data_IF_306806126454
#
_entry.id   IF_306806126454
#
_cell.length_a   1.000
_cell.length_b   1.000
_cell.length_c   1.000
_cell.angle_alpha   90.00
_cell.angle_beta   90.00
_cell.angle_gamma   90.00
#
_symmetry.space_group_name_H-M   'P 1'
#
loop_
_entity.id
_entity.type
_entity.pdbx_description
1 polymer ?
#
# COMPACT_ATOMS: atom_id res chain seq x y z
N UNK A 1 -3.02 -22.42 -12.23
CA UNK A 1 -2.94 -21.07 -10.75
C UNK A 1 -3.20 -21.56 -9.50
N UNK A 2 -1.75 -21.35 -9.16
CA UNK A 2 -1.24 -22.01 -7.77
C UNK A 2 -1.26 -20.54 -6.45
N UNK A 3 -1.74 -20.61 -5.61
CA UNK A 3 -1.77 -19.89 -4.31
C UNK A 3 -1.04 -20.20 -3.28
N UNK A 4 0.10 -19.98 -3.17
CA UNK A 4 1.12 -20.02 -1.98
C UNK A 4 0.85 -19.01 -0.83
N UNK A 5 0.36 -19.83 0.15
CA UNK A 5 0.05 -18.58 1.47
C UNK A 5 0.69 -19.24 2.74
N UNK A 6 1.35 -18.50 3.00
CA UNK A 6 2.22 -18.61 4.77
C UNK A 6 1.55 -19.32 5.84
N UNK A 7 2.03 -20.10 6.38
CA UNK A 7 1.46 -20.75 7.27
C UNK A 7 2.67 -20.37 8.73
N UNK A 8 1.94 -19.96 9.91
CA UNK A 8 3.11 -20.11 10.98
C UNK A 8 3.41 -22.17 11.52
N UNK A 9 4.05 -22.31 12.62
CA UNK A 9 4.75 -23.74 12.72
C UNK A 9 3.24 -24.41 13.45
N UNK A 10 2.45 -23.57 13.87
CA UNK A 10 0.73 -24.43 14.46
C UNK A 10 -0.05 -24.42 13.39
N UNK A 11 0.36 -24.43 12.03
CA UNK A 11 -0.28 -24.53 10.90
C UNK A 11 -1.40 -23.58 10.13
N UNK A 12 -1.79 -22.76 10.87
CA UNK A 12 -2.01 -21.31 11.01
C UNK A 12 -1.84 -20.74 9.80
N UNK A 13 -2.33 -19.64 9.13
CA UNK A 13 -2.46 -18.41 8.26
C UNK A 13 -1.33 -17.58 9.41
N UNK A 14 -0.35 -17.31 8.25
CA UNK A 14 1.05 -15.85 9.51
C UNK A 14 -0.03 -14.85 9.72
N UNK A 15 -0.85 -14.27 9.12
CA UNK A 15 -1.13 -13.17 9.29
C UNK A 15 -2.91 -12.82 8.65
N UNK A 16 -4.18 -12.46 9.52
CA UNK A 16 -5.41 -11.91 8.87
C UNK A 16 -5.32 -12.30 8.05
N UNK A 17 -4.65 -11.21 7.29
CA UNK A 17 -4.90 -10.74 5.34
C UNK A 17 -4.25 -11.41 4.80
N UNK A 18 -3.60 -13.02 4.97
CA UNK A 18 -3.13 -14.29 4.15
C UNK A 18 -4.38 -14.95 4.66
N UNK A 19 -4.83 -14.80 5.56
CA UNK A 19 -6.42 -15.95 6.06
C UNK A 19 -7.44 -15.16 5.12
N UNK A 20 -7.77 -13.42 4.90
CA UNK A 20 -8.71 -13.54 4.30
C UNK A 20 -8.63 -13.57 3.00
N UNK A 21 -7.40 -13.49 2.34
CA UNK A 21 -7.03 -13.78 0.74
C UNK A 21 -7.31 -14.84 0.41
N UNK A 22 -6.75 -15.94 1.82
CA UNK A 22 -6.79 -17.46 0.93
C UNK A 22 -8.49 -17.97 1.14
N UNK A 23 -9.23 -17.55 1.61
CA UNK A 23 -10.42 -17.32 1.69
C UNK A 23 -11.24 -16.95 0.43
N UNK A 24 -10.98 -15.87 0.02
CA UNK A 24 -11.47 -15.33 -1.39
C UNK A 24 -10.95 -16.40 -2.72
N UNK A 25 -9.61 -16.70 -2.65
CA UNK A 25 -8.92 -17.25 -4.08
C UNK A 25 -9.79 -18.93 -3.39
N UNK A 26 -9.82 -19.25 -2.71
CA UNK A 26 -10.81 -20.30 -2.34
C UNK A 26 -12.04 -20.42 -2.75
N UNK A 27 -13.00 -19.30 -2.47
CA UNK A 27 -14.35 -19.13 -3.54
C UNK A 27 -14.05 -19.12 -4.86
N UNK A 28 -13.52 -18.73 -5.12
CA UNK A 28 -12.78 -18.18 -6.66
C UNK A 28 -12.54 -19.61 -7.20
N UNK A 29 -12.28 -20.95 -6.22
CA UNK A 29 -11.36 -22.26 -7.20
C UNK A 29 -10.20 -22.20 -7.20
N UNK A 30 -9.37 -21.01 -6.51
CA UNK A 30 -7.83 -21.34 -6.48
C UNK A 30 -7.32 -22.73 -5.84
N UNK A 31 -6.01 -23.49 -5.90
CA UNK A 31 -5.62 -24.45 -5.52
C UNK A 31 -4.30 -23.74 -4.41
N UNK A 32 -4.95 -23.95 -3.26
CA UNK A 32 -4.40 -23.02 -1.89
C UNK A 32 -3.17 -24.18 -1.66
N UNK A 33 -1.75 -23.68 -2.33
CA UNK A 33 -0.70 -24.32 -0.87
C UNK A 33 0.24 -23.74 -0.22
N UNK A 34 -0.17 -24.32 1.09
CA UNK A 34 0.57 -23.75 2.53
C UNK A 34 2.13 -24.03 2.45
N UNK A 35 2.63 -23.13 2.88
CA UNK A 35 4.10 -23.21 3.17
C UNK A 35 4.93 -22.52 4.69
N UNK A 36 5.91 -22.87 5.13
CA UNK A 36 6.32 -22.25 5.95
C UNK A 36 7.85 -21.33 5.88
N UNK A 37 8.30 -22.02 4.98
CA UNK A 37 9.55 -20.54 4.97
C UNK A 37 9.96 -21.01 3.06
N UNK A 38 9.96 -19.54 3.00
CA UNK A 38 9.90 -19.14 1.43
C UNK A 38 11.09 -19.96 0.68
N UNK A 39 12.27 -20.24 1.65
CA UNK A 39 13.07 -21.45 0.61
C UNK A 39 12.58 -22.54 0.20
N UNK A 40 10.95 -22.98 0.72
CA UNK A 40 10.66 -24.61 0.39
C UNK A 40 9.95 -24.47 -0.90
N UNK A 41 9.63 -22.93 -1.30
CA UNK A 41 8.46 -23.05 -2.33
C UNK A 41 9.33 -22.25 -3.62
N UNK A 42 10.65 -21.34 -3.02
CA UNK A 42 11.50 -20.54 -4.14
C UNK A 42 11.36 -21.10 -5.20
N UNK A 43 11.94 -22.36 -5.77
CA UNK A 43 12.07 -23.37 -6.86
C UNK A 43 10.97 -23.06 -7.81
N UNK A 44 9.36 -23.80 -7.20
CA UNK A 44 8.49 -24.38 -7.48
C UNK A 44 7.30 -23.18 -7.98
N UNK A 45 7.87 -21.73 -6.93
CA UNK A 45 6.92 -20.81 -7.81
C UNK A 45 7.11 -20.49 -9.14
N UNK A 46 5.73 -20.11 -10.19
CA UNK A 46 5.89 -19.91 -11.63
C UNK A 46 5.31 -18.52 -11.47
N UNK A 47 5.17 -17.75 -12.22
CA UNK A 47 4.76 -16.63 -12.70
C UNK A 47 3.14 -17.13 -13.22
N UNK A 48 2.61 -18.09 -13.25
CA UNK A 48 1.55 -17.95 -13.30
C UNK A 48 0.95 -17.93 -11.50
N UNK A 49 1.81 -18.04 -10.62
CA UNK A 49 1.08 -18.21 -9.13
C UNK A 49 1.14 -17.04 -8.64
N UNK A 50 0.65 -16.89 -7.14
CA UNK A 50 0.67 -15.96 -6.71
C UNK A 50 1.01 -16.46 -4.97
N UNK A 51 1.99 -15.90 -4.34
CA UNK A 51 2.64 -15.69 -3.28
C UNK A 51 1.85 -14.90 -2.15
N UNK A 52 1.60 -15.07 -1.15
CA UNK A 52 0.93 -14.16 -0.22
C UNK A 52 1.95 -14.71 1.10
N UNK A 53 2.63 -13.56 1.27
CA UNK A 53 3.31 -13.46 2.61
C UNK A 53 3.82 -11.41 3.29
N UNK A 54 4.73 -11.21 3.95
CA UNK A 54 5.59 -10.57 3.70
C UNK A 54 5.84 -9.86 2.95
N UNK A 55 5.86 -8.20 2.90
CA UNK A 55 6.36 -7.83 1.35
C UNK A 55 7.55 -7.98 0.70
N UNK A 56 8.35 -8.09 2.00
CA UNK A 56 9.83 -8.72 1.67
C UNK A 56 10.40 -9.93 1.12
N UNK A 57 8.98 -10.76 1.33
CA UNK A 57 9.05 -12.12 0.98
C UNK A 57 8.63 -11.96 -0.31
N UNK A 58 7.48 -11.24 -0.36
CA UNK A 58 6.65 -11.01 -1.79
C UNK A 58 7.66 -10.61 -2.81
N UNK A 59 8.49 -9.68 -2.21
CA UNK A 59 9.19 -8.43 -3.26
C UNK A 59 10.75 -9.77 -3.58
N UNK A 60 10.91 -10.85 -2.64
CA UNK A 60 11.90 -11.45 -3.39
C UNK A 60 11.49 -12.49 -4.73
N UNK A 61 10.34 -13.18 -4.31
CA UNK A 61 9.76 -14.15 -5.69
C UNK A 61 9.60 -13.27 -6.67
N UNK A 62 8.67 -11.97 -6.60
CA UNK A 62 8.51 -10.93 -7.67
C UNK A 62 10.50 -10.65 -8.70
N UNK A 63 11.17 -10.18 -7.79
CA UNK A 63 12.71 -10.15 -8.09
C UNK A 63 13.05 -11.44 -8.61
N UNK A 64 12.53 -12.75 -8.69
CA UNK A 64 12.79 -13.75 -9.25
C UNK A 64 12.52 -13.99 -10.56
N UNK A 65 12.05 -13.34 -10.70
CA UNK A 65 11.41 -13.02 -12.43
C UNK A 65 11.57 -11.85 -13.03
N UNK A 66 12.60 -10.84 -12.03
CA UNK A 66 13.04 -10.00 -12.92
C UNK A 66 12.14 -8.48 -12.74
N UNK A 67 11.12 -8.92 -11.68
CA UNK A 67 10.15 -7.66 -11.29
C UNK A 67 10.44 -7.08 -9.96
N UNK A 68 10.78 -5.67 -9.95
CA UNK A 68 10.52 -4.91 -9.02
C UNK A 68 9.35 -3.83 -9.07
N UNK A 69 8.67 -3.99 -8.09
CA UNK A 69 6.86 -3.23 -7.93
C UNK A 69 8.01 -1.82 -7.68
N UNK A 70 7.06 -1.17 -8.43
CA UNK A 70 7.43 0.75 -8.30
C UNK A 70 5.96 1.43 -8.22
N UNK A 71 5.86 1.88 -6.86
CA UNK A 71 4.21 2.36 -6.67
C UNK A 71 4.66 3.35 -6.43
N UNK A 72 4.21 4.71 -7.02
CA UNK A 72 4.71 6.11 -5.96
C UNK A 72 3.59 6.75 -5.35
N UNK A 73 3.92 6.92 -4.01
CA UNK A 73 2.99 7.00 -2.98
C UNK A 73 2.19 8.29 -3.16
N UNK A 74 3.42 9.36 -3.64
CA UNK A 74 2.60 10.82 -3.99
C UNK A 74 2.56 11.11 -5.61
N UNK A 75 2.17 10.92 -6.32
CA UNK A 75 1.67 10.91 -7.64
C UNK A 75 1.25 11.93 -8.07
N UNK A 76 1.91 12.87 -8.86
CA UNK A 76 1.89 14.62 -9.50
C UNK A 76 0.75 14.92 -9.56
N UNK A 77 -0.35 13.93 -10.20
CA UNK A 77 -1.60 14.19 -10.31
C UNK A 77 -2.53 14.46 -9.21
N UNK A 78 -1.97 13.40 -8.04
CA UNK A 78 -2.90 13.07 -6.67
C UNK A 78 -2.33 14.56 -5.74
N UNK A 79 -1.28 15.15 -6.11
CA UNK A 79 -1.07 15.90 -4.92
C UNK A 79 -1.55 17.50 -4.64
N UNK A 80 -2.06 17.75 -5.74
CA UNK A 80 -3.56 18.98 -5.47
C UNK A 80 -4.45 18.74 -4.30
N UNK A 81 -4.62 17.43 -4.35
CA UNK A 81 -5.74 16.55 -3.34
C UNK A 81 -4.95 16.87 -2.10
N UNK A 82 -3.83 17.05 -1.70
CA UNK A 82 -2.55 16.41 -0.50
C UNK A 82 -3.19 17.57 0.87
N UNK A 83 -3.61 18.65 0.72
CA UNK A 83 -4.08 19.65 1.56
C UNK A 83 -2.66 20.57 2.17
N UNK A 84 -1.71 19.49 2.10
CA UNK A 84 0.22 20.08 2.35
C UNK A 84 0.87 19.66 1.05
N UNK A 85 2.19 20.31 1.35
CA UNK A 85 3.38 20.40 0.69
C UNK A 85 4.15 19.38 0.79
N UNK A 86 4.51 18.37 -0.46
CA UNK A 86 5.67 17.42 -0.21
C UNK A 86 6.81 17.27 -1.04
N UNK A 87 8.03 17.23 -0.65
CA UNK A 87 9.04 17.03 -1.47
C UNK A 87 10.09 16.58 -1.35
N UNK A 88 11.29 16.34 -1.50
CA UNK A 88 12.09 15.25 -1.61
C UNK A 88 13.30 15.84 -0.69
N UNK A 89 14.23 15.30 0.39
CA UNK A 89 15.34 15.58 0.69
C UNK A 89 15.91 14.29 1.14
N UNK A 90 17.31 14.43 1.87
CA UNK A 90 17.88 13.14 2.37
C UNK A 90 18.02 13.40 4.01
N UNK A 91 17.91 12.24 4.38
CA UNK A 91 17.49 11.88 5.94
C UNK A 91 19.47 12.89 6.80
N UNK A 92 20.26 12.56 5.68
CA UNK A 92 21.15 13.38 6.89
C UNK A 92 21.26 14.92 6.61
N UNK A 93 20.18 15.32 6.00
CA UNK A 93 19.76 17.18 6.01
C UNK A 93 18.79 17.27 6.95
N UNK A 94 17.55 16.07 7.20
CA UNK A 94 17.04 16.36 7.94
C UNK A 94 17.81 16.36 9.59
N UNK A 95 18.65 15.26 9.72
CA UNK A 95 19.32 15.28 10.73
C UNK A 95 20.24 16.39 10.93
N UNK A 96 20.97 17.11 10.28
CA UNK A 96 21.84 18.37 10.78
C UNK A 96 21.20 19.70 10.55
N UNK A 97 20.02 19.94 9.85
CA UNK A 97 19.55 20.63 10.21
C UNK A 97 17.99 21.34 10.93
N UNK A 98 18.10 21.16 12.55
CA UNK A 98 17.29 21.50 12.89
C UNK A 98 15.75 22.84 13.06
N UNK A 99 16.34 23.64 12.29
CA UNK A 99 15.25 24.33 11.83
C UNK A 99 14.47 24.05 10.64
N UNK A 100 14.55 22.05 9.69
CA UNK A 100 13.78 21.75 9.07
C UNK A 100 12.89 20.66 10.20
N UNK A 101 12.90 20.68 11.21
CA UNK A 101 12.01 20.13 11.86
C UNK A 101 10.67 20.19 12.28
N UNK A 102 9.87 19.41 12.66
CA UNK A 102 8.19 19.57 12.16
C UNK A 102 7.88 19.21 10.98
N UNK A 103 8.36 18.34 10.52
CA UNK A 103 8.45 17.44 9.17
C UNK A 103 7.82 16.23 9.51
N UNK A 104 7.12 15.90 8.60
CA UNK A 104 6.65 14.18 8.08
C UNK A 104 7.99 13.53 7.33
N UNK A 105 8.43 12.38 7.62
CA UNK A 105 9.65 11.92 7.15
C UNK A 105 9.24 10.58 6.87
N UNK A 106 9.37 9.86 5.53
CA UNK A 106 9.67 8.55 5.30
C UNK A 106 10.54 8.07 3.96
N UNK A 107 11.18 6.88 4.11
CA UNK A 107 12.01 6.95 3.01
C UNK A 107 11.76 6.29 2.16
N UNK A 108 12.13 7.14 0.70
CA UNK A 108 11.74 6.76 -0.64
C UNK A 108 12.01 5.22 -1.20
N UNK A 109 13.07 4.63 -0.88
CA UNK A 109 13.23 3.45 -0.69
C UNK A 109 12.38 2.61 0.50
N UNK A 110 11.88 1.98 -0.07
CA UNK A 110 11.01 1.02 1.18
C UNK A 110 11.27 0.61 1.88
N UNK A 111 11.13 0.48 3.52
CA UNK A 111 11.36 0.18 4.71
C UNK A 111 12.62 0.19 5.25
N UNK A 112 13.33 1.29 4.95
CA UNK A 112 14.38 1.79 5.65
C UNK A 112 14.18 2.18 7.22
N UNK A 113 13.10 2.61 7.44
CA UNK A 113 12.20 2.95 8.32
C UNK A 113 10.90 3.02 8.22
N UNK A 114 9.95 3.29 9.24
CA UNK A 114 8.71 3.54 9.46
C UNK A 114 8.45 4.62 9.75
N UNK A 115 7.76 5.78 8.22
CA UNK A 115 7.51 7.27 7.92
C UNK A 115 7.02 7.74 9.68
N UNK A 116 7.46 8.51 10.11
CA UNK A 116 6.92 9.28 11.25
C UNK A 116 7.60 10.58 11.10
N UNK A 117 6.88 11.45 12.33
CA UNK A 117 7.01 13.22 12.33
C UNK A 117 8.45 13.57 13.16
N UNK A 118 9.65 14.09 12.90
CA UNK A 118 10.66 14.32 13.20
C UNK A 118 10.23 15.90 14.00
N UNK A 119 10.72 15.77 15.30
CA UNK A 119 10.33 17.15 16.52
C UNK A 119 11.73 17.35 17.09
N UNK A 120 12.41 16.47 16.69
CA UNK A 120 13.46 16.23 18.16
C UNK A 120 14.81 15.29 17.48
N UNK A 121 15.79 15.31 18.10
CA UNK A 121 16.77 14.58 17.79
C UNK A 121 16.21 12.97 18.25
N UNK A 122 15.37 13.20 18.53
CA UNK A 122 15.41 11.20 19.21
C UNK A 122 14.39 10.98 18.56
N UNK A 123 13.38 11.57 17.77
CA UNK A 123 12.94 11.03 16.79
C UNK A 123 13.61 10.65 15.36
N UNK A 124 14.46 11.13 15.22
CA UNK A 124 15.81 10.41 14.17
C UNK A 124 16.54 8.98 14.60
N UNK A 125 16.18 8.42 15.91
CA UNK A 125 16.72 7.37 16.00
C UNK A 125 16.02 6.00 15.64
N UNK A 126 16.90 5.25 14.24
CA UNK A 126 16.25 4.04 13.79
C UNK A 126 16.00 4.88 12.47
N UNK A 127 16.00 5.97 11.69
CA UNK A 127 15.70 6.45 10.63
C UNK A 127 16.90 6.71 9.59
N UNK A 128 18.17 5.60 9.79
CA UNK A 128 19.28 5.71 8.96
C UNK A 128 20.24 5.09 9.95
N UNK A 129 21.67 4.57 9.35
CA UNK A 129 22.77 4.91 9.82
C UNK A 129 23.45 5.69 9.41
N UNK A 130 24.93 6.06 10.30
CA UNK A 130 25.55 7.21 10.23
C UNK A 130 26.73 7.28 8.84
N UNK A 131 26.37 5.87 8.07
CA UNK A 131 27.13 5.68 6.81
C UNK A 131 25.94 5.48 5.67
N UNK A 132 24.79 5.83 5.35
CA UNK A 132 23.76 5.92 4.72
C UNK A 132 22.78 6.74 4.68
N UNK A 133 23.14 7.60 3.51
CA UNK A 133 22.20 9.25 3.14
C UNK A 133 20.92 8.49 2.09
N UNK A 134 19.94 7.90 3.17
CA UNK A 134 18.71 7.90 1.84
C UNK A 134 18.26 9.46 1.70
N UNK A 135 17.06 8.85 0.57
CA UNK A 135 16.34 9.99 0.11
C UNK A 135 14.97 9.68 0.65
N UNK A 136 14.69 10.63 0.83
CA UNK A 136 13.32 11.01 2.10
C UNK A 136 12.34 11.91 1.41
N UNK A 137 11.16 11.51 1.43
CA UNK A 137 9.82 12.07 1.25
C UNK A 137 9.74 12.59 2.55
N UNK A 138 9.24 14.20 2.21
CA UNK A 138 9.05 14.66 3.01
C UNK A 138 7.86 15.64 3.04
N UNK A 139 7.01 15.70 4.17
CA UNK A 139 5.42 16.91 4.01
C UNK A 139 5.06 17.47 5.44
N UNK A 140 4.46 18.30 4.89
CA UNK A 140 3.79 19.23 6.03
C UNK A 140 3.19 18.31 6.99
N UNK A 141 3.22 18.55 8.68
CA UNK A 141 2.36 17.45 9.30
C UNK A 141 1.24 18.36 9.38
N UNK A 142 0.42 17.24 9.44
CA UNK A 142 -1.20 17.08 8.93
C UNK A 142 -1.57 16.66 10.52
N UNK A 143 -3.28 16.66 11.00
CA UNK A 143 -3.67 16.15 12.14
C UNK A 143 -5.01 15.38 11.35
N UNK A 144 -4.63 14.35 10.97
CA UNK A 144 -6.36 13.79 10.31
C UNK A 144 -6.91 13.76 12.04
N UNK A 145 -8.75 13.92 11.17
CA UNK A 145 -9.71 13.47 12.42
C UNK A 145 -10.11 12.12 12.14
N UNK A 146 -10.07 11.45 11.18
CA UNK A 146 -10.51 10.43 10.69
C UNK A 146 -9.29 9.86 9.26
N UNK A 147 -9.14 8.76 9.36
CA UNK A 147 -8.52 8.15 8.37
C UNK A 147 -9.48 7.26 7.37
N UNK A 148 -9.00 6.71 6.37
CA UNK A 148 -9.98 5.62 5.28
C UNK A 148 -8.46 5.19 4.35
N UNK A 149 -9.17 3.87 3.90
CA UNK A 149 -8.46 3.19 2.88
C UNK A 149 -9.36 2.96 1.74
N UNK A 150 -9.01 3.39 0.66
CA UNK A 150 -10.36 3.35 -0.68
C UNK A 150 -9.92 2.37 -0.91
N UNK A 151 -10.01 1.09 -1.91
CA UNK A 151 -9.37 0.17 -2.18
C UNK A 151 -9.76 -0.03 -3.88
N UNK A 152 -8.92 -0.15 -4.36
CA UNK A 152 -9.21 0.47 -5.97
C UNK A 152 -8.66 -1.15 -6.69
N UNK A 153 -9.86 -2.04 -7.42
CA UNK A 153 -9.35 -3.24 -8.33
C UNK A 153 -9.71 -2.44 -9.89
N UNK A 154 -8.27 -2.69 -10.47
CA UNK A 154 -8.46 -1.84 -12.34
C UNK A 154 -8.31 -0.69 -11.99
N UNK A 155 -9.58 0.31 -12.53
CA UNK A 155 -9.83 1.57 -12.42
C UNK A 155 -11.20 1.93 -11.74
N UNK A 156 -11.22 1.16 -10.92
CA UNK A 156 -12.83 1.09 -9.59
C UNK A 156 -12.43 1.12 -8.49
N UNK A 157 -12.99 2.29 -7.55
CA UNK A 157 -12.82 2.14 -5.98
C UNK A 157 -14.44 0.92 -5.84
N UNK A 158 -13.59 0.07 -5.31
CA UNK A 158 -14.52 -1.26 -4.93
C UNK A 158 -15.06 -0.95 -3.39
N UNK A 159 -14.37 -0.42 -2.52
CA UNK A 159 -14.80 0.13 -1.54
C UNK A 159 -13.81 0.96 -0.43
N UNK A 160 -14.32 1.52 0.80
CA UNK A 160 -13.43 2.22 1.73
C UNK A 160 -13.94 1.53 2.78
N UNK A 161 -12.86 1.43 3.97
CA UNK A 161 -12.72 1.36 5.20
C UNK A 161 -12.07 2.22 6.03
N UNK A 162 -12.83 2.32 7.71
CA UNK A 162 -11.77 3.21 8.08
C UNK A 162 -11.37 2.54 8.81
N UNK A 163 -9.76 3.14 9.07
CA UNK A 163 -8.57 2.49 9.95
C UNK A 163 -8.22 2.88 11.27
N UNK A 164 -8.50 4.62 11.14
CA UNK A 164 -7.91 5.43 12.25
C UNK A 164 -8.65 6.59 12.41
N UNK A 165 -8.49 7.23 13.71
CA UNK A 165 -9.33 8.44 13.65
C UNK A 165 -11.42 8.22 14.37
N UNK A 166 -11.37 9.10 14.52
CA UNK A 166 -12.99 9.86 15.26
C UNK A 166 -14.19 9.45 14.36
N UNK A 167 -15.12 8.55 14.16
CA UNK A 167 -15.87 8.19 13.56
C UNK A 167 -16.78 8.93 13.06
N UNK A 168 -17.38 10.22 13.81
CA UNK A 168 -17.95 11.15 13.64
C UNK A 168 -17.86 12.27 12.32
N UNK A 169 -16.07 12.18 12.63
CA UNK A 169 -15.51 12.89 11.40
C UNK A 169 -16.39 12.37 9.70
N UNK A 170 -16.70 12.38 8.54
CA UNK A 170 -17.36 11.84 7.56
C UNK A 170 -16.19 12.76 6.22
N UNK A 171 -15.59 11.74 5.15
CA UNK A 171 -14.91 12.39 4.38
C UNK A 171 -16.47 12.73 2.51
N UNK A 172 -15.83 13.82 2.04
CA UNK A 172 -16.41 14.21 1.08
C UNK A 172 -16.62 13.24 -0.15
N UNK A 173 -17.58 12.71 -0.21
CA UNK A 173 -17.51 11.74 -1.32
C UNK A 173 -17.42 12.33 -2.64
N UNK A 174 -17.94 13.74 -2.96
CA UNK A 174 -17.02 14.34 -4.72
C UNK A 174 -16.22 14.31 -4.78
N UNK A 175 -14.91 14.98 -3.26
CA UNK A 175 -13.45 14.97 -3.33
C UNK A 175 -12.66 13.91 -3.51
N UNK A 176 -13.52 12.33 -2.91
CA UNK A 176 -13.11 11.16 -3.33
C UNK A 176 -13.25 10.72 -4.90
N UNK A 177 -14.17 10.72 -5.42
CA UNK A 177 -14.37 10.35 -6.64
C UNK A 177 -13.69 11.93 -7.30
N UNK A 178 -13.51 12.34 -7.14
CA UNK A 178 -12.31 13.77 -8.08
C UNK A 178 -10.69 12.93 -8.01
N UNK A 179 -10.32 12.14 -6.68
CA UNK A 179 -9.21 11.65 -6.56
C UNK A 179 -9.03 10.56 -7.27
N UNK A 180 -10.20 9.56 -7.13
CA UNK A 180 -10.49 8.68 -7.98
C UNK A 180 -10.46 8.41 -9.64
N UNK A 181 -11.35 10.06 -10.19
CA UNK A 181 -10.71 10.08 -12.13
C UNK A 181 -9.42 10.67 -12.05
N UNK A 182 -8.58 11.36 -11.09
CA UNK A 182 -7.81 11.79 -11.20
C UNK A 182 -6.14 10.29 -11.16
N UNK A 183 -6.48 9.46 -10.43
CA UNK A 183 -5.73 8.11 -10.34
C UNK A 183 -5.99 7.46 -12.04
N UNK A 184 -7.42 7.32 -12.38
CA UNK A 184 -7.47 6.94 -13.20
C UNK A 184 -6.47 7.75 -14.55
N UNK A 185 -5.93 8.55 -14.42
CA UNK A 185 -4.80 9.52 -15.25
C UNK A 185 -3.49 9.23 -15.27
N UNK A 186 -3.45 8.36 -14.11
CA UNK A 186 -2.05 7.83 -13.94
C UNK A 186 -1.43 6.51 -14.86
N UNK A 187 -0.26 7.39 -15.83
CA UNK A 187 -0.55 5.98 -16.65
C UNK A 187 0.17 4.55 -16.31
N UNK A 188 1.02 4.61 -14.88
CA UNK A 188 1.55 3.54 -14.39
C UNK A 188 0.99 2.84 -13.35
N UNK A 189 -0.56 3.36 -13.12
CA UNK A 189 -1.25 3.06 -11.92
C UNK A 189 -1.35 1.59 -11.60
N UNK A 190 -1.30 1.59 -10.07
CA UNK A 190 -1.46 -0.60 -9.85
C UNK A 190 -3.17 -0.96 -9.79
N UNK A 191 -3.21 -1.87 -10.71
CA UNK A 191 -4.33 -2.56 -11.00
C UNK A 191 -4.95 -3.10 -9.98
N UNK A 192 -4.48 -3.23 -8.90
CA UNK A 192 -4.60 -3.44 -7.63
C UNK A 192 -3.84 -2.45 -6.65
N UNK A 193 -4.66 -1.76 -5.17
CA UNK A 193 -4.29 -1.23 -4.56
C UNK A 193 -5.13 -0.18 -3.60
N UNK A 194 -4.66 0.74 -2.88
CA UNK A 194 -4.98 1.31 -2.11
C UNK A 194 -5.15 2.95 -2.67
N UNK A 195 -6.01 3.63 -2.65
CA UNK A 195 -5.77 5.52 -2.17
C UNK A 195 -6.21 5.36 -0.82
N UNK A 196 -5.19 6.13 0.13
CA UNK A 196 -5.90 6.43 1.16
C UNK A 196 -6.46 8.08 1.32
N UNK A 197 -7.06 8.41 2.40
CA UNK A 197 -7.45 9.86 2.36
C UNK A 197 -8.08 10.35 3.93
N UNK A 198 -7.87 11.17 4.35
CA UNK A 198 -8.46 11.40 5.81
C UNK A 198 -9.27 12.86 5.54
N UNK A 199 -9.69 12.94 6.51
CA UNK A 199 -10.74 14.40 7.34
C UNK A 199 -9.73 15.09 7.90
N UNK A 200 -8.98 16.33 7.60
CA UNK A 200 -8.48 17.36 8.45
C UNK A 200 -8.86 18.28 8.89
N UNK A 201 -8.82 19.37 9.97
CA UNK A 201 -9.60 20.32 9.98
C UNK A 201 -8.34 21.66 9.72
N UNK A 202 -8.48 22.62 8.52
CA UNK A 202 -7.74 23.77 8.07
C UNK A 202 -8.70 25.34 8.04
N UNK A 203 -7.98 26.18 8.80
CA UNK A 203 -8.62 26.95 9.05
C UNK A 203 -10.33 27.09 9.40
N UNK A 204 -10.55 26.47 10.78
CA UNK A 204 -11.59 26.04 10.75
C UNK A 204 -13.10 25.40 10.20
N UNK A 205 -12.44 25.23 9.09
CA UNK A 205 -13.03 24.05 8.11
C UNK A 205 -13.00 22.64 7.61
N UNK A 206 -13.39 21.86 7.59
CA UNK A 206 -13.07 20.21 7.33
C UNK A 206 -13.16 20.18 5.96
N UNK A 207 -11.73 19.40 5.59
CA UNK A 207 -11.70 18.91 4.56
C UNK A 207 -11.07 17.34 4.16
N UNK A 208 -11.36 17.14 2.96
CA UNK A 208 -10.95 15.90 2.87
C UNK A 208 -10.14 15.52 2.04
N UNK A 209 -8.81 15.22 2.35
CA UNK A 209 -7.55 14.87 1.83
C UNK A 209 -7.06 13.78 1.26
N UNK A 210 -5.97 13.90 -0.15
CA UNK A 210 -5.26 12.56 -0.04
C UNK A 210 -4.29 12.59 0.54
N UNK A 211 -4.30 10.94 1.32
CA UNK A 211 -2.61 10.62 2.23
C UNK A 211 -1.75 9.98 0.56
N UNK A 212 -2.23 8.99 0.44
CA UNK A 212 -1.27 7.66 -0.05
C UNK A 212 -1.63 6.82 -0.89
N UNK A 213 -0.93 6.77 -2.03
CA UNK A 213 -1.46 5.45 -3.04
C UNK A 213 -0.17 4.45 -2.21
N UNK A 214 -1.17 3.20 -2.42
CA UNK A 214 -0.45 2.11 -2.00
C UNK A 214 -0.28 0.56 -3.01
N UNK A 215 0.39 0.06 -3.06
CA UNK A 215 0.66 -1.08 -3.87
C UNK A 215 -0.20 -1.95 -3.38
N UNK A 216 -0.73 -3.46 -4.39
CA UNK A 216 -1.54 -4.04 -3.74
C UNK A 216 -1.27 -5.64 -4.07
N UNK A 217 0.22 -5.78 -3.95
CA UNK A 217 0.72 -7.01 -4.23
C UNK A 217 1.41 -7.59 -2.76
N UNK A 218 0.85 -6.72 -1.79
CA UNK A 218 1.35 -7.25 0.44
C UNK A 218 0.17 -6.29 0.81
N UNK A 219 -0.75 -5.72 0.39
CA UNK A 219 -1.53 -4.96 1.27
C UNK A 219 -2.18 -4.92 1.96
N UNK A 220 -2.58 -4.26 3.22
CA UNK A 220 -3.46 -4.53 4.48
C UNK A 220 -4.93 -4.72 3.81
N UNK A 221 -5.64 -5.39 4.49
CA UNK A 221 -7.15 -5.59 3.88
C UNK A 221 -8.22 -4.75 4.45
N UNK A 222 -7.96 -4.50 5.89
CA UNK A 222 -8.81 -3.87 6.74
C UNK A 222 -10.60 -4.19 6.67
N UNK A 223 -10.77 -5.58 6.42
CA UNK A 223 -11.73 -6.18 6.64
C UNK A 223 -12.84 -5.90 5.41
N UNK A 224 -11.53 -5.29 4.10
CA UNK A 224 -12.22 -5.80 2.55
C UNK A 224 -12.98 -6.87 2.51
N UNK A 225 -13.93 -7.41 1.68
CA UNK A 225 -14.99 -9.01 1.83
C UNK A 225 -13.39 -9.58 0.98
N UNK A 226 -13.33 -11.13 1.49
CA UNK A 226 -12.46 -11.65 0.75
C UNK A 226 -12.20 -11.99 -0.60
N UNK A 227 -13.18 -11.94 -1.44
CA UNK A 227 -13.37 -11.92 -2.49
C UNK A 227 -12.86 -11.19 -3.16
N UNK A 228 -13.18 -9.93 -2.86
CA UNK A 228 -12.64 -8.31 -3.53
C UNK A 228 -11.26 -8.40 -3.03
N UNK A 229 -10.71 -8.79 -1.90
CA UNK A 229 -9.12 -8.78 -1.64
C UNK A 229 -8.56 -9.62 -2.28
N UNK A 230 -8.98 -10.75 -2.68
CA UNK A 230 -8.42 -11.99 -3.59
C UNK A 230 -8.09 -11.33 -4.80
N UNK A 231 -9.28 -10.91 -4.93
CA UNK A 231 -9.22 -10.23 -6.78
C UNK A 231 -8.60 -9.19 -6.76
N UNK A 232 -8.11 -8.08 -5.95
CA UNK A 232 -7.64 -6.94 -5.44
C UNK A 232 -5.41 -7.37 -5.45
N UNK A 233 -5.71 -8.51 -5.23
CA UNK A 233 -3.86 -8.80 -4.86
C UNK A 233 -3.81 -9.35 -6.41
N UNK A 234 -4.90 -10.22 -6.96
CA UNK A 234 -4.70 -10.98 -8.33
C UNK A 234 -4.72 -9.81 -9.46
N UNK A 235 -5.09 -8.82 -9.48
CA UNK A 235 -4.98 -8.07 -10.48
C UNK A 235 -3.78 -7.34 -10.24
N UNK A 236 -3.05 -6.83 -9.32
CA UNK A 236 -1.86 -6.52 -9.00
C UNK A 236 -0.88 -7.56 -9.55
N UNK A 237 -1.39 -8.65 -9.03
CA UNK A 237 0.38 -10.38 -9.19
C UNK A 237 0.31 -10.04 -10.89
N UNK A 238 -1.01 -9.86 -11.47
CA UNK A 238 -1.17 -10.29 -13.01
C UNK A 238 -0.41 -9.10 -14.04
N UNK A 239 -0.65 -7.79 -13.29
CA UNK A 239 -0.21 -6.60 -13.78
C UNK A 239 1.72 -6.72 -14.21
N UNK A 240 1.80 -7.02 -12.02
CA UNK A 240 3.45 -6.91 -12.73
C UNK A 240 4.00 -7.98 -13.12
N UNK A 241 3.15 -9.22 -12.94
CA UNK A 241 4.32 -10.03 -14.34
C UNK A 241 3.55 -10.49 -15.92
N UNK A 242 3.16 -9.27 -16.20
CA UNK A 242 2.74 -9.01 -17.53
C UNK A 242 1.93 -10.30 -18.18
N UNK A 243 0.68 -11.06 -17.60
CA UNK A 243 -0.23 -12.20 -17.40
C UNK A 243 -1.45 -11.43 -17.48
N UNK A 244 -2.18 -12.65 -18.13
CA UNK A 244 -3.83 -12.51 -17.68
C UNK A 244 -4.10 -12.42 -16.63
N UNK A 245 -4.89 -11.71 -15.87
CA UNK A 245 -5.44 -12.30 -14.66
C UNK A 245 -7.04 -13.12 -14.72
N UNK A 246 -6.72 -14.49 -13.88
CA UNK A 246 -8.04 -15.61 -14.53
C UNK A 246 -9.48 -15.10 -13.31
N UNK A 247 -8.84 -14.22 -12.50
CA UNK A 247 -9.98 -13.68 -11.64
C UNK A 247 -10.84 -12.28 -11.84
N UNK A 248 -10.15 -11.87 -12.98
CA UNK A 248 -10.97 -10.91 -13.68
C UNK A 248 -12.18 -10.98 -14.54
N UNK A 249 -13.32 -10.79 -13.94
CA UNK A 249 -14.61 -11.42 -13.96
C UNK A 249 -15.55 -10.12 -14.95
N UNK A 250 -14.96 -9.23 -14.95
CA UNK A 250 -15.30 -7.97 -16.44
C UNK A 250 -15.54 -8.58 -16.99
N UNK A 251 -14.54 -9.49 -17.89
CA UNK A 251 -14.56 -9.68 -19.41
C UNK A 251 -15.44 -11.01 -19.61
N UNK A 252 -16.41 -11.34 -18.87
CA UNK A 252 -17.37 -12.47 -19.16
C UNK A 252 -19.07 -11.84 -18.75
N UNK A 253 -18.87 -10.26 -18.94
CA UNK A 253 -20.12 -9.69 -18.94
C UNK A 253 -20.55 -9.29 -20.84
#
# INVERSE_FOLDING_TARGET
MKVYAKIRQNGEYHSQNISQAVYGFREMGAEIVRYQKISDIYESVTKEDIVLDHITQVEMILKKFGVVPACEDYPVELRKFMGRNVWKDTINSINTHPEKWGVFVKPVKSKAFTGHVIRSSKDLIGCGSCYENYEVLCCDVIAPKMEWRGFIIYDELVDIRPYRGDYHYHFDAEVVDQIVEAFRTIRERPMGGSLDFAVIEKNGKLQTVFLEMNDGYSLGSYGLVPIQYAKLVSARWSQLLNRTDEFDFRKMR
#
